data_IF_969572420405
#
_entry.id   IF_969572420405
#
_cell.length_a   1.000
_cell.length_b   1.000
_cell.length_c   1.000
_cell.angle_alpha   90.00
_cell.angle_beta   90.00
_cell.angle_gamma   90.00
#
_symmetry.space_group_name_H-M   'P 1'
#
loop_
_entity.id
_entity.type
_entity.pdbx_description
1 polymer ?
#
# COMPACT_ATOMS: atom_id res chain seq x y z
N UNK A 1 13.55 -17.40 -6.59
CA UNK A 1 14.54 -16.65 -6.97
C UNK A 1 15.82 -17.30 -6.40
N UNK A 2 17.16 -16.59 -6.29
CA UNK A 2 18.59 -17.15 -6.06
C UNK A 2 18.24 -16.28 -4.56
N UNK A 3 19.79 -16.64 -4.44
CA UNK A 3 19.88 -16.94 -3.17
C UNK A 3 20.16 -15.04 -1.88
N UNK A 4 19.96 -14.17 -3.37
CA UNK A 4 20.52 -12.73 -2.84
C UNK A 4 19.23 -12.57 -3.01
N UNK A 5 17.84 -12.89 -3.30
CA UNK A 5 16.18 -12.46 -2.79
C UNK A 5 15.72 -13.33 -1.82
N UNK A 6 16.18 -14.18 -1.17
CA UNK A 6 15.18 -14.91 -0.37
C UNK A 6 15.02 -14.29 0.94
N UNK A 7 15.72 -13.13 1.19
CA UNK A 7 15.08 -12.16 2.39
C UNK A 7 14.07 -11.34 2.04
N UNK A 8 13.94 -11.02 0.88
CA UNK A 8 12.95 -9.93 0.09
C UNK A 8 11.71 -11.37 -0.29
N UNK A 9 11.99 -12.49 -0.29
CA UNK A 9 10.51 -13.47 -0.17
C UNK A 9 10.10 -13.46 1.08
N UNK A 10 11.08 -13.77 2.14
CA UNK A 10 11.12 -14.04 3.41
C UNK A 10 9.82 -12.56 4.19
N UNK A 11 10.17 -11.25 3.53
CA UNK A 11 10.05 -10.27 3.98
C UNK A 11 8.52 -10.57 3.36
N UNK A 12 8.10 -10.37 2.61
CA UNK A 12 7.13 -10.65 1.54
C UNK A 12 5.90 -11.90 2.41
N UNK A 13 6.05 -13.23 2.51
CA UNK A 13 6.04 -14.05 3.00
C UNK A 13 5.16 -13.70 4.60
N UNK A 14 5.87 -13.23 5.24
CA UNK A 14 5.52 -12.82 6.97
C UNK A 14 3.84 -11.88 6.64
N UNK A 15 3.92 -11.76 5.38
CA UNK A 15 2.22 -11.33 5.04
C UNK A 15 1.45 -12.11 3.86
N UNK A 16 2.36 -11.90 3.02
CA UNK A 16 1.85 -12.34 1.60
C UNK A 16 1.69 -14.30 2.03
N UNK A 17 0.37 -14.78 2.29
CA UNK A 17 0.03 -16.14 2.13
C UNK A 17 -0.63 -16.73 1.14
N UNK A 18 -0.03 -17.86 0.17
CA UNK A 18 -0.86 -18.24 -0.92
C UNK A 18 -1.81 -19.07 -0.66
N UNK A 19 -2.13 -19.45 0.99
CA UNK A 19 -3.22 -20.49 1.57
C UNK A 19 -4.00 -19.75 1.25
N UNK A 20 -3.92 -18.67 2.44
CA UNK A 20 -4.94 -17.71 2.19
C UNK A 20 -5.45 -16.69 1.35
N UNK A 21 -4.39 -16.22 0.28
CA UNK A 21 -4.97 -15.33 -0.86
C UNK A 21 -6.08 -16.41 -1.80
N UNK A 22 -5.79 -18.10 -1.61
CA UNK A 22 -6.26 -18.88 -2.34
C UNK A 22 -7.99 -18.78 -1.86
N UNK A 23 -7.67 -18.95 -0.36
CA UNK A 23 -9.25 -18.68 0.25
C UNK A 23 -9.65 -17.36 0.43
N UNK A 24 -9.17 -16.42 0.53
CA UNK A 24 -9.40 -14.97 -0.27
C UNK A 24 -10.25 -14.70 -1.54
N UNK A 25 -9.31 -15.18 -3.07
CA UNK A 25 -9.81 -15.71 -4.26
C UNK A 25 -11.09 -16.07 -4.05
N UNK A 26 -11.52 -16.90 -3.00
CA UNK A 26 -12.92 -18.23 -3.23
C UNK A 26 -13.68 -17.72 -2.50
N UNK A 27 -13.66 -16.78 -1.92
CA UNK A 27 -14.43 -15.64 -0.78
C UNK A 27 -15.14 -14.33 -1.55
N UNK A 28 -13.99 -14.26 -2.64
CA UNK A 28 -14.20 -12.65 -3.14
C UNK A 28 -15.65 -12.77 -3.79
N UNK A 29 -16.18 -11.27 -4.20
CA UNK A 29 -17.55 -11.47 -5.17
C UNK A 29 -17.29 -11.99 -6.65
N UNK A 30 -18.48 -12.46 -6.86
CA UNK A 30 -17.86 -13.08 -8.32
C UNK A 30 -17.53 -12.46 -9.00
N UNK A 31 -17.93 -11.03 -9.71
CA UNK A 31 -17.54 -10.51 -10.52
C UNK A 31 -15.86 -9.99 -10.03
N UNK A 32 -15.49 -10.11 -8.94
CA UNK A 32 -13.78 -9.83 -9.15
C UNK A 32 -13.38 -11.21 -9.35
N UNK A 33 -14.05 -12.15 -8.64
CA UNK A 33 -13.34 -13.15 -9.90
C UNK A 33 -13.42 -13.93 -11.13
N UNK A 34 -14.14 -13.36 -11.43
CA UNK A 34 -14.19 -13.16 -13.15
C UNK A 34 -12.88 -12.17 -13.69
N UNK A 35 -12.86 -11.36 -13.08
CA UNK A 35 -11.59 -10.61 -13.66
C UNK A 35 -10.39 -10.91 -13.45
N UNK A 36 -10.54 -11.47 -11.96
CA UNK A 36 -9.02 -12.18 -11.73
C UNK A 36 -8.75 -13.54 -12.70
N UNK A 37 -9.43 -13.88 -13.10
CA UNK A 37 -9.67 -15.06 -13.78
C UNK A 37 -9.17 -14.48 -15.13
N UNK A 38 -9.88 -13.98 -15.83
CA UNK A 38 -9.44 -13.08 -17.05
C UNK A 38 -8.33 -12.49 -17.29
N UNK A 39 -7.84 -11.84 -15.81
CA UNK A 39 -6.50 -11.26 -15.56
C UNK A 39 -5.07 -12.52 -15.72
N UNK A 40 -5.54 -13.80 -14.98
CA UNK A 40 -4.65 -14.86 -15.13
C UNK A 40 -4.49 -15.72 -16.65
N UNK A 41 -5.57 -15.84 -17.33
CA UNK A 41 -5.89 -16.33 -18.41
C UNK A 41 -5.13 -15.31 -19.97
N UNK A 42 -5.98 -14.60 -19.92
CA UNK A 42 -4.68 -13.09 -20.81
C UNK A 42 -3.23 -13.48 -20.49
N UNK A 43 -2.32 -13.16 -19.24
CA UNK A 43 -1.14 -13.99 -18.91
C UNK A 43 -0.83 -14.67 -19.39
N UNK A 44 -1.52 -16.05 -19.22
CA UNK A 44 -1.23 -17.28 -19.54
C UNK A 44 -1.21 -17.41 -21.20
N UNK A 45 -2.64 -16.90 -21.44
CA UNK A 45 -2.18 -17.16 -23.71
C UNK A 45 -1.20 -16.24 -24.26
N UNK A 46 -1.15 -15.10 -23.52
CA UNK A 46 0.43 -14.54 -23.77
C UNK A 46 1.80 -15.13 -23.72
N UNK A 47 2.04 -16.32 -22.82
CA UNK A 47 2.99 -17.48 -22.49
C UNK A 47 2.85 -18.29 -23.47
N UNK A 48 1.83 -18.73 -23.83
CA UNK A 48 1.11 -19.60 -24.59
C UNK A 48 1.63 -19.67 -26.07
N UNK A 49 0.85 -18.40 -26.74
CA UNK A 49 1.03 -18.04 -27.93
C UNK A 49 2.43 -16.70 -28.18
N UNK A 50 3.26 -16.95 -27.46
CA UNK A 50 4.42 -16.47 -27.38
C UNK A 50 5.62 -16.90 -26.81
N UNK A 51 6.59 -17.98 -27.49
CA UNK A 51 7.00 -18.95 -26.63
C UNK A 51 8.37 -18.59 -27.00
N UNK A 52 8.44 -17.74 -27.49
CA UNK A 52 10.25 -17.02 -27.82
C UNK A 52 10.08 -16.12 -26.06
N UNK A 53 9.02 -16.15 -25.50
CA UNK A 53 9.41 -15.16 -24.33
C UNK A 53 9.89 -16.32 -22.98
N UNK A 54 10.82 -15.46 -22.36
CA UNK A 54 11.67 -15.90 -21.74
C UNK A 54 10.92 -15.76 -20.31
N UNK A 55 10.44 -16.07 -19.60
CA UNK A 55 9.70 -15.72 -17.82
C UNK A 55 10.90 -15.45 -17.29
N UNK A 56 11.17 -14.84 -16.48
CA UNK A 56 12.34 -14.79 -15.31
C UNK A 56 11.85 -15.58 -14.25
N UNK A 57 10.17 -15.90 -13.83
CA UNK A 57 9.78 -16.09 -12.70
C UNK A 57 9.01 -16.94 -12.33
N UNK A 58 7.65 -16.48 -13.31
CA UNK A 58 6.29 -16.99 -13.22
C UNK A 58 6.23 -17.80 -14.43
N UNK A 59 6.25 -19.19 -14.86
CA UNK A 59 5.38 -19.60 -16.22
C UNK A 59 4.11 -19.96 -16.21
N UNK A 60 3.41 -20.08 -15.18
CA UNK A 60 2.17 -20.14 -15.36
C UNK A 60 1.60 -19.16 -13.97
N UNK A 61 0.29 -18.11 -14.22
CA UNK A 61 -0.56 -17.01 -13.43
C UNK A 61 -2.02 -18.29 -13.03
N UNK A 62 -1.66 -17.59 -12.02
CA UNK A 62 -3.41 -18.52 -11.38
C UNK A 62 -3.73 -17.21 -10.50
N UNK A 63 -5.24 -17.33 -10.93
CA UNK A 63 -6.32 -15.89 -10.40
C UNK A 63 -6.19 -14.99 -8.86
N UNK A 64 -5.70 -16.24 -7.95
CA UNK A 64 -5.65 -15.64 -6.99
C UNK A 64 -4.72 -14.53 -6.53
N UNK A 65 -3.47 -14.83 -7.66
CA UNK A 65 -2.49 -14.44 -7.83
C UNK A 65 -2.74 -12.69 -7.89
N UNK A 66 -3.19 -12.08 -8.51
CA UNK A 66 -3.82 -10.93 -8.48
C UNK A 66 -3.75 -10.16 -6.99
N UNK A 67 -4.43 -11.11 -6.12
CA UNK A 67 -4.42 -10.78 -4.35
C UNK A 67 -3.11 -10.62 -4.31
N UNK A 68 -1.65 -10.55 -4.69
CA UNK A 68 -0.77 -10.16 -4.16
C UNK A 68 -0.28 -9.05 -4.17
N UNK A 69 -0.53 -8.02 -4.96
CA UNK A 69 -0.41 -6.59 -5.52
C UNK A 69 -1.34 -5.88 -5.47
N UNK A 70 -2.14 -5.37 -4.90
CA UNK A 70 -3.32 -4.52 -5.30
C UNK A 70 -3.69 -2.93 -4.76
N UNK A 71 -2.38 -2.39 -3.96
CA UNK A 71 -2.61 -1.26 -3.84
C UNK A 71 -2.02 -0.32 -5.24
N UNK A 72 -1.71 -0.99 -6.09
CA UNK A 72 -1.21 -0.20 -7.57
C UNK A 72 0.09 0.93 -7.21
N UNK A 73 0.22 1.30 -6.27
CA UNK A 73 1.85 2.51 -6.15
C UNK A 73 3.18 0.98 -5.85
N UNK A 74 4.19 1.99 -6.29
CA UNK A 74 5.20 1.42 -6.65
C UNK A 74 5.80 1.52 -5.51
N UNK A 75 6.16 0.17 -4.66
CA UNK A 75 6.48 0.38 -3.14
C UNK A 75 5.75 0.09 -2.48
N UNK A 76 4.81 -0.88 -1.91
CA UNK A 76 4.24 -1.54 -1.03
C UNK A 76 4.11 -0.80 0.45
N UNK A 77 3.42 -1.07 1.52
CA UNK A 77 3.90 -0.81 3.05
C UNK A 77 4.89 -1.90 3.37
N UNK A 78 4.81 -3.13 2.77
CA UNK A 78 5.85 -4.35 3.18
C UNK A 78 7.12 -3.92 2.88
N UNK A 79 7.30 -3.09 2.15
CA UNK A 79 8.69 -2.40 1.35
C UNK A 79 9.87 -1.63 2.25
N UNK A 80 8.39 -1.41 3.53
CA UNK A 80 9.22 0.01 4.44
C UNK A 80 10.18 -1.44 5.46
N UNK A 81 9.76 -2.22 5.66
CA UNK A 81 10.49 -2.83 6.64
C UNK A 81 12.36 -3.28 6.19
N UNK A 82 13.16 -3.16 6.14
CA UNK A 82 14.69 -3.31 6.56
C UNK A 82 15.17 -4.77 5.98
N UNK A 83 15.50 -4.83 4.79
CA UNK A 83 16.31 -6.11 4.84
C UNK A 83 17.01 -6.88 6.07
N UNK A 84 18.28 -5.78 6.64
CA UNK A 84 19.21 -5.87 7.23
C UNK A 84 18.49 -6.01 8.36
N UNK A 85 17.65 -5.49 8.84
CA UNK A 85 17.02 -6.09 10.15
C UNK A 85 16.48 -7.31 9.99
N UNK A 86 15.70 -7.47 9.21
CA UNK A 86 15.11 -8.95 9.02
C UNK A 86 16.30 -10.07 9.23
N UNK A 87 17.28 -9.78 8.20
CA UNK A 87 18.00 -10.93 8.56
C UNK A 87 18.86 -11.02 9.78
N UNK A 88 19.05 -10.31 10.53
CA UNK A 88 19.79 -10.00 11.45
C UNK A 88 18.67 -10.88 12.42
N UNK A 89 17.82 -10.32 12.61
CA UNK A 89 16.42 -11.38 13.33
C UNK A 89 16.34 -12.83 12.86
N UNK A 90 16.41 -12.92 11.69
CA UNK A 90 16.11 -14.73 11.20
C UNK A 90 17.26 -15.15 11.00
N UNK A 91 18.16 -14.62 10.95
CA UNK A 91 19.77 -15.29 10.55
C UNK A 91 21.04 -14.86 11.10
N UNK A 92 21.66 -14.46 10.09
CA UNK A 92 23.25 -13.99 10.83
C UNK A 92 22.97 -12.58 11.05
N UNK A 93 23.86 -12.03 12.01
CA UNK A 93 24.06 -10.06 11.90
C UNK A 93 24.38 -9.81 10.93
N UNK A 94 23.89 -8.84 10.36
CA UNK A 94 23.97 -7.87 9.59
C UNK A 94 23.96 -6.21 9.13
N UNK A 95 24.99 -5.69 9.17
CA UNK A 95 25.26 -4.48 9.58
C UNK A 95 24.13 -3.62 7.78
N UNK A 96 23.86 -2.79 8.65
CA UNK A 96 22.61 -2.18 7.64
C UNK A 96 23.37 -1.67 6.12
N UNK A 97 22.88 -1.39 5.22
CA UNK A 97 23.48 -0.96 4.22
C UNK A 97 23.53 0.08 3.82
N UNK A 98 24.33 0.82 2.87
CA UNK A 98 24.59 2.40 2.91
C UNK A 98 23.07 3.05 2.61
N UNK A 99 22.59 2.58 1.68
CA UNK A 99 20.88 3.14 1.31
C UNK A 99 20.12 3.12 2.32
N UNK A 100 20.51 2.00 3.23
CA UNK A 100 19.52 2.21 4.68
C UNK A 100 19.65 3.15 5.57
N UNK A 101 21.36 3.31 5.62
CA UNK A 101 21.85 4.40 6.80
C UNK A 101 21.64 5.54 5.58
N UNK A 102 20.98 5.85 4.74
CA UNK A 102 20.78 7.29 3.57
C UNK A 102 22.31 8.04 3.85
N UNK A 103 23.19 7.11 3.68
CA UNK A 103 24.50 7.34 3.01
C UNK A 103 24.43 7.65 1.52
N UNK A 104 23.70 6.95 0.40
CA UNK A 104 23.66 6.63 -0.84
C UNK A 104 22.54 7.92 -1.30
N UNK A 105 22.75 8.95 -2.04
CA UNK A 105 21.55 9.41 -2.72
C UNK A 105 20.43 8.61 -3.08
N UNK A 106 19.10 8.89 -2.83
CA UNK A 106 18.51 7.83 -3.68
C UNK A 106 17.55 8.64 -4.67
N UNK A 107 17.16 8.04 -6.32
CA UNK A 107 16.79 8.57 -7.10
C UNK A 107 15.66 9.47 -6.63
N UNK A 108 15.42 10.76 -6.77
CA UNK A 108 14.14 11.71 -6.82
C UNK A 108 12.63 10.66 -6.67
N UNK A 109 12.29 10.89 -5.92
CA UNK A 109 10.81 10.19 -6.55
C UNK A 109 9.96 11.28 -5.64
N UNK A 110 8.83 11.23 -6.55
CA UNK A 110 7.36 12.33 -6.05
C UNK A 110 6.37 11.86 -7.17
N UNK A 111 5.58 13.32 -7.27
CA UNK A 111 4.37 12.96 -8.06
C UNK A 111 3.67 14.66 -8.13
N UNK A 112 3.13 15.27 -8.97
CA UNK A 112 2.12 16.54 -8.75
C UNK A 112 0.95 16.27 -8.97
N UNK A 113 0.02 16.63 -8.57
CA UNK A 113 -1.29 16.32 -8.75
C UNK A 113 -1.95 18.39 -8.41
N UNK A 114 -2.67 18.13 -9.80
CA UNK A 114 -3.66 20.07 -9.45
C UNK A 114 -4.87 19.50 -10.22
N UNK A 115 -5.80 19.62 -8.99
CA UNK A 115 -7.10 19.73 -9.88
C UNK A 115 -7.91 21.26 -9.64
N UNK A 116 -8.30 22.09 -10.80
CA UNK A 116 -8.86 23.09 -11.19
C UNK A 116 -10.62 23.14 -11.39
N UNK A 117 -11.14 24.18 -10.76
CA UNK A 117 -12.26 24.21 -10.45
C UNK A 117 -13.06 24.92 -11.75
N UNK A 118 -14.12 25.06 -12.42
CA UNK A 118 -14.55 25.27 -13.67
C UNK A 118 -14.43 26.96 -13.58
N UNK A 119 -14.99 27.58 -12.57
CA UNK A 119 -14.99 29.20 -12.24
C UNK A 119 -13.37 29.53 -12.43
N UNK A 120 -12.49 28.76 -12.79
CA UNK A 120 -11.14 29.11 -12.70
C UNK A 120 -10.53 28.87 -13.83
N UNK A 121 -11.11 27.90 -14.79
CA UNK A 121 -11.14 28.28 -16.30
C UNK A 121 -11.55 28.85 -17.07
N UNK A 122 -11.08 29.07 -18.67
CA UNK A 122 -12.10 29.64 -19.26
C UNK A 122 -13.01 29.37 -20.33
N UNK A 123 -12.63 27.91 -20.04
CA UNK A 123 -13.94 27.30 -21.13
C UNK A 123 -15.09 26.40 -19.59
N UNK A 124 -14.69 26.75 -18.66
CA UNK A 124 -16.03 26.24 -18.04
C UNK A 124 -15.61 24.97 -17.44
N UNK A 125 -14.81 24.24 -17.30
CA UNK A 125 -14.64 22.42 -17.19
C UNK A 125 -13.56 22.43 -16.36
N UNK A 126 -13.76 21.79 -15.29
CA UNK A 126 -12.57 20.77 -14.40
C UNK A 126 -11.33 20.93 -15.28
N UNK A 127 -10.33 20.85 -14.52
CA UNK A 127 -8.66 20.77 -14.99
C UNK A 127 -8.05 19.92 -14.43
N UNK A 128 -7.58 18.81 -14.59
CA UNK A 128 -6.78 17.89 -14.27
C UNK A 128 -5.34 17.39 -14.63
N UNK A 129 -4.49 17.47 -13.81
CA UNK A 129 -2.82 17.56 -14.12
C UNK A 129 -2.58 15.90 -13.41
N UNK A 130 -2.17 15.01 -14.18
CA UNK A 130 -1.73 14.10 -13.59
C UNK A 130 -0.19 13.89 -14.17
N UNK A 131 0.72 13.90 -13.05
CA UNK A 131 2.13 13.67 -13.31
C UNK A 131 2.89 12.75 -11.97
N UNK A 132 2.96 11.99 -12.32
CA UNK A 132 3.39 10.97 -11.65
C UNK A 132 4.96 11.22 -11.94
N UNK A 133 6.11 11.23 -10.46
CA UNK A 133 7.45 10.68 -10.74
C UNK A 133 7.75 9.61 -10.24
N UNK A 134 8.12 8.52 -11.26
CA UNK A 134 8.20 7.29 -10.85
C UNK A 134 9.84 6.50 -11.43
N UNK A 135 10.24 5.43 -11.33
CA UNK A 135 10.98 5.10 -12.23
C UNK A 135 11.00 5.19 -14.07
N UNK A 136 11.87 4.89 -14.58
CA UNK A 136 11.24 5.06 -15.83
C UNK A 136 10.77 3.83 -16.86
N UNK A 137 10.97 2.86 -16.02
CA UNK A 137 10.14 1.83 -16.29
C UNK A 137 8.88 1.46 -15.49
N UNK A 138 7.78 0.33 -15.58
CA UNK A 138 6.87 0.09 -14.44
C UNK A 138 5.60 0.59 -14.67
N UNK A 139 5.12 1.28 -15.88
CA UNK A 139 4.19 1.93 -16.16
C UNK A 139 3.93 1.74 -17.56
N UNK A 140 2.73 1.32 -17.95
CA UNK A 140 2.20 1.66 -19.26
C UNK A 140 0.95 1.93 -19.08
N UNK A 141 0.51 3.20 -20.53
CA UNK A 141 -0.47 3.77 -20.63
C UNK A 141 -1.33 2.46 -21.71
N UNK A 142 -2.75 2.60 -21.19
CA UNK A 142 -3.68 1.70 -21.48
C UNK A 142 -5.39 2.20 -21.69
N UNK A 143 -5.92 2.32 -22.34
CA UNK A 143 -7.72 2.59 -22.80
C UNK A 143 -7.84 1.12 -22.59
N UNK A 144 -9.27 1.19 -21.10
CA UNK A 144 -9.69 -0.20 -21.38
C UNK A 144 -11.17 0.30 -20.91
N UNK A 145 -12.07 -0.78 -21.88
CA UNK A 145 -13.64 -0.47 -22.08
C UNK A 145 -14.01 -2.26 -22.18
N UNK A 146 -15.17 -2.07 -21.05
CA UNK A 146 -16.19 -2.76 -21.48
C UNK A 146 -17.68 -2.57 -21.20
N UNK A 147 -18.17 -3.28 -22.25
CA UNK A 147 -19.42 -3.50 -22.25
C UNK A 147 -20.88 -3.03 -20.89
N UNK A 148 -19.58 -3.95 -19.88
CA UNK A 148 -20.19 -3.64 -18.25
C UNK A 148 -19.92 -2.46 -18.20
N UNK A 149 -19.69 -1.33 -18.32
CA UNK A 149 -19.70 0.18 -18.27
C UNK A 149 -18.05 0.04 -17.35
N UNK A 150 -17.24 -0.67 -17.78
CA UNK A 150 -15.61 0.04 -17.85
C UNK A 150 -15.11 1.16 -18.90
N UNK A 151 -14.81 2.20 -18.84
CA UNK A 151 -14.49 3.10 -20.09
C UNK A 151 -13.30 4.23 -19.70
N UNK A 152 -12.32 3.21 -19.06
CA UNK A 152 -10.82 4.48 -18.27
C UNK A 152 -9.78 4.43 -19.26
N UNK A 153 -8.70 5.37 -19.11
CA UNK A 153 -7.65 5.56 -20.09
C UNK A 153 -6.88 6.20 -18.68
N UNK A 154 -5.70 6.01 -19.06
CA UNK A 154 -4.29 6.33 -18.39
C UNK A 154 -3.21 5.59 -18.23
N UNK A 155 -2.36 5.78 -16.96
CA UNK A 155 -1.15 4.83 -16.65
C UNK A 155 -1.98 3.43 -15.72
N UNK A 156 -1.62 2.15 -15.98
CA UNK A 156 -1.32 1.36 -15.27
C UNK A 156 -0.20 1.09 -14.68
N UNK A 157 -0.16 0.17 -13.15
CA UNK A 157 1.26 -0.42 -12.95
C UNK A 157 0.99 -1.69 -12.87
N UNK A 158 2.48 -2.62 -13.67
CA UNK A 158 2.53 -3.99 -13.72
C UNK A 158 2.04 -4.84 -13.29
N UNK A 159 1.18 -5.98 -13.56
CA UNK A 159 0.99 -7.29 -13.04
C UNK A 159 -0.58 -6.52 -12.72
N UNK A 160 -0.75 -5.59 -12.68
CA UNK A 160 -2.34 -5.07 -12.63
C UNK A 160 -3.64 -4.85 -13.35
N UNK A 161 -4.58 -4.88 -13.42
CA UNK A 161 -5.87 -5.10 -14.69
C UNK A 161 -6.46 -3.56 -14.75
N UNK A 162 -6.19 -2.76 -13.54
CA UNK A 162 -6.98 -1.56 -13.72
C UNK A 162 -6.08 -0.13 -14.18
N UNK A 163 -6.74 1.14 -14.54
CA UNK A 163 -6.02 2.19 -14.47
C UNK A 163 -5.44 3.02 -12.83
N UNK A 164 -3.86 2.83 -12.82
CA UNK A 164 -3.86 3.21 -11.44
C UNK A 164 -4.72 4.74 -11.00
N UNK A 165 -3.51 5.57 -12.23
CA UNK A 165 -3.72 6.79 -12.73
C UNK A 165 -4.55 6.85 -13.62
N UNK A 166 -5.76 7.95 -14.38
CA UNK A 166 -5.95 8.08 -15.49
C UNK A 166 -7.41 8.86 -15.38
N UNK A 167 -7.76 8.90 -16.37
CA UNK A 167 -9.67 9.15 -16.31
C UNK A 167 -10.46 8.20 -17.06
N UNK A 168 -11.83 9.10 -17.23
CA UNK A 168 -12.72 8.53 -17.74
C UNK A 168 -14.10 9.66 -18.37
N UNK A 169 -14.85 9.42 -19.01
CA UNK A 169 -15.66 10.36 -19.90
C UNK A 169 -15.83 11.23 -18.64
N UNK A 170 -16.09 11.02 -17.33
CA UNK A 170 -16.84 12.15 -16.12
C UNK A 170 -15.88 11.96 -15.57
N UNK A 171 -14.85 11.64 -14.99
CA UNK A 171 -13.85 12.07 -13.84
C UNK A 171 -12.71 11.52 -13.89
N UNK A 172 -11.43 12.13 -12.94
CA UNK A 172 -10.05 11.81 -13.46
C UNK A 172 -9.78 11.72 -11.92
N UNK A 173 -8.79 10.96 -11.96
CA UNK A 173 -7.54 10.52 -10.26
C UNK A 173 -6.49 10.69 -10.52
N UNK A 174 -5.55 11.50 -9.91
CA UNK A 174 -4.14 11.65 -9.72
C UNK A 174 -3.87 11.05 -8.82
N UNK A 175 -3.01 10.44 -8.07
CA UNK A 175 -2.24 9.67 -6.85
C UNK A 175 -0.91 10.31 -7.07
N UNK A 176 -0.85 10.83 -5.23
CA UNK A 176 0.47 11.26 -5.32
C UNK A 176 1.76 10.53 -4.06
N UNK A 177 2.19 10.56 -3.79
CA UNK A 177 3.04 10.22 -2.55
C UNK A 177 2.50 10.90 -1.11
N UNK A 178 1.50 10.01 0.15
CA UNK A 178 1.16 10.93 0.86
C UNK A 178 2.48 10.99 1.75
N UNK A 179 2.04 12.02 2.71
CA UNK A 179 3.41 12.04 4.01
C UNK A 179 2.72 11.30 5.13
N UNK A 180 1.95 10.41 5.23
CA UNK A 180 1.24 9.66 5.74
C UNK A 180 2.02 8.19 7.18
N UNK A 181 1.88 8.61 8.43
CA UNK A 181 2.33 7.74 8.90
C UNK A 181 0.86 6.68 9.04
N UNK A 182 1.54 5.29 7.98
CA UNK A 182 0.57 4.15 8.43
C UNK A 182 0.93 3.01 8.66
N UNK A 183 1.86 2.68 8.80
CA UNK A 183 3.05 1.23 9.10
C UNK A 183 3.54 1.93 10.40
N UNK A 184 3.04 0.71 11.64
CA UNK A 184 4.08 1.32 12.67
C UNK A 184 4.41 0.21 13.23
N UNK A 185 5.40 0.65 14.15
CA UNK A 185 6.23 -0.34 14.81
C UNK A 185 6.28 -0.65 16.28
N UNK A 186 5.80 -1.61 16.74
CA UNK A 186 6.11 -1.92 18.33
C UNK A 186 7.57 -2.50 18.70
N UNK A 187 7.35 -2.23 19.53
CA UNK A 187 8.76 -3.48 20.31
C UNK A 187 8.17 -3.81 21.82
N UNK A 188 8.57 -5.22 21.33
CA UNK A 188 7.44 -6.09 22.10
C UNK A 188 8.77 -6.65 23.51
N UNK A 189 7.55 -7.01 24.38
CA UNK A 189 8.71 -7.34 25.64
C UNK A 189 8.42 -8.92 25.63
N UNK A 190 9.46 -9.71 25.61
CA UNK A 190 9.66 -11.16 25.30
C UNK A 190 9.99 -12.02 26.41
N UNK A 191 9.20 -12.97 26.86
CA UNK A 191 10.02 -14.26 27.86
C UNK A 191 9.60 -14.99 27.20
N UNK A 192 10.48 -16.08 27.48
CA UNK A 192 10.78 -17.43 27.21
C UNK A 192 9.75 -18.39 28.16
N UNK A 193 8.71 -18.75 27.60
CA UNK A 193 7.51 -19.72 27.91
C UNK A 193 7.66 -21.61 27.70
N UNK A 194 8.65 -22.18 28.16
CA UNK A 194 8.51 -23.57 27.67
C UNK A 194 9.03 -23.42 26.93
N UNK A 195 8.49 -23.83 25.90
CA UNK A 195 9.29 -24.38 24.38
C UNK A 195 9.13 -23.24 23.57
N UNK A 196 8.61 -22.30 23.72
CA UNK A 196 8.13 -21.15 22.92
C UNK A 196 8.23 -19.92 23.39
N UNK A 197 7.56 -18.46 22.88
CA UNK A 197 7.80 -17.70 23.41
C UNK A 197 6.40 -16.87 23.96
N UNK A 198 6.36 -15.65 24.81
CA UNK A 198 5.10 -14.68 25.36
C UNK A 198 5.50 -13.60 25.36
N UNK A 199 4.56 -12.87 24.93
CA UNK A 199 4.37 -11.20 25.08
C UNK A 199 3.86 -10.80 25.88
N UNK A 200 4.42 -9.79 27.01
CA UNK A 200 3.06 -8.64 27.62
C UNK A 200 2.34 -7.48 26.90
N UNK A 201 1.42 -7.60 27.89
CA UNK A 201 0.18 -7.04 26.91
C UNK A 201 -0.62 -6.14 27.86
N UNK A 202 -0.36 -4.91 28.36
CA UNK A 202 -1.02 -4.30 29.65
C UNK A 202 -0.62 -5.48 30.71
N UNK A 203 -1.25 -5.92 31.83
CA UNK A 203 -0.86 -6.72 32.70
C UNK A 203 -0.88 -8.48 32.59
N UNK A 204 -1.47 -8.53 31.24
CA UNK A 204 -1.76 -9.82 30.71
C UNK A 204 -0.25 -10.33 30.12
N UNK A 205 -0.07 -11.77 30.03
CA UNK A 205 0.82 -13.15 29.40
C UNK A 205 0.26 -13.49 28.10
N UNK A 206 0.77 -12.86 27.12
CA UNK A 206 0.21 -13.77 25.90
C UNK A 206 1.25 -14.35 24.57
N UNK A 207 0.58 -15.44 24.53
CA UNK A 207 1.42 -16.49 23.92
C UNK A 207 2.03 -15.61 22.36
N UNK A 208 3.66 -15.79 21.64
CA UNK A 208 3.82 -15.53 20.34
C UNK A 208 3.52 -16.51 19.66
N UNK A 209 2.95 -16.44 18.24
CA UNK A 209 2.09 -17.48 17.46
C UNK A 209 3.91 -17.55 16.59
N UNK A 210 4.36 -19.17 15.97
CA UNK A 210 5.30 -19.18 15.56
C UNK A 210 4.87 -19.98 14.45
N UNK A 211 4.96 -19.72 13.21
CA UNK A 211 4.97 -19.84 12.06
C UNK A 211 6.17 -20.78 10.90
N UNK A 212 5.83 -21.92 10.08
CA UNK A 212 6.67 -21.98 9.14
C UNK A 212 6.60 -21.81 8.06
N UNK A 213 7.66 -20.89 7.26
CA UNK A 213 7.55 -20.09 6.54
C UNK A 213 8.59 -21.25 5.30
N UNK A 214 8.56 -21.93 4.07
CA UNK A 214 9.09 -22.54 3.59
C UNK A 214 9.18 -21.95 2.18
N UNK A 215 10.60 -21.39 1.75
CA UNK A 215 10.73 -20.46 0.44
C UNK A 215 11.76 -22.02 -0.40
N UNK A 216 11.52 -21.56 -2.09
CA UNK A 216 12.18 -21.97 -2.77
C UNK A 216 13.26 -21.34 -3.64
N UNK A 217 14.35 -21.82 -3.37
CA UNK A 217 15.77 -21.03 -3.84
C UNK A 217 16.23 -21.81 -5.14
N UNK A 218 16.80 -21.12 -5.95
CA UNK A 218 17.37 -21.36 -7.14
C UNK A 218 18.73 -21.32 -6.64
N UNK A 219 19.48 -22.79 -6.86
CA UNK A 219 20.80 -22.83 -6.91
C UNK A 219 22.00 -22.41 -8.10
N UNK A 220 22.86 -22.44 -8.20
CA UNK A 220 23.83 -21.72 -9.00
C UNK A 220 23.60 -22.54 -10.32
N UNK A 221 23.07 -24.41 -9.84
CA UNK A 221 23.15 -24.94 -10.72
C UNK A 221 21.98 -25.71 -11.34
N UNK A 222 21.18 -24.74 -11.14
CA UNK A 222 19.83 -24.13 -11.54
C UNK A 222 18.47 -25.53 -10.72
N UNK A 223 19.20 -25.92 -9.91
CA UNK A 223 18.08 -26.68 -9.04
C UNK A 223 17.23 -25.97 -8.01
N UNK A 224 16.16 -26.33 -7.21
CA UNK A 224 15.33 -25.34 -6.65
C UNK A 224 16.21 -26.44 -5.44
N UNK A 225 16.43 -25.82 -3.88
CA UNK A 225 16.18 -26.04 -2.42
C UNK A 225 15.47 -25.61 -1.85
N UNK A 226 15.23 -26.04 -0.83
CA UNK A 226 14.08 -25.21 0.24
C UNK A 226 14.69 -24.70 1.14
N UNK A 227 14.61 -23.86 1.79
CA UNK A 227 15.33 -23.04 2.99
C UNK A 227 13.70 -22.45 3.94
N UNK A 228 13.38 -23.00 5.44
CA UNK A 228 12.21 -23.12 6.57
C UNK A 228 13.02 -22.19 7.25
N UNK A 229 12.09 -21.17 7.36
CA UNK A 229 12.37 -20.22 8.36
C UNK A 229 11.10 -20.29 9.58
N UNK A 230 11.05 -20.28 11.31
CA UNK A 230 10.27 -19.81 12.02
C UNK A 230 10.31 -18.61 12.10
N UNK A 231 9.00 -18.33 11.97
CA UNK A 231 8.51 -16.75 11.70
C UNK A 231 7.56 -16.52 13.35
N UNK A 232 7.79 -15.15 13.88
CA UNK A 232 7.05 -14.92 15.02
C UNK A 232 6.43 -14.06 14.56
N UNK A 233 4.71 -13.77 15.56
CA UNK A 233 4.01 -13.01 15.25
C UNK A 233 3.32 -12.66 16.18
N UNK A 234 2.60 -11.20 17.09
CA UNK A 234 1.85 -10.88 18.14
C UNK A 234 0.80 -10.27 17.27
N UNK A 235 -0.13 -9.77 18.12
CA UNK A 235 -1.45 -9.25 17.66
C UNK A 235 -1.42 -7.64 17.01
N UNK A 236 -0.23 -7.33 17.20
CA UNK A 236 0.16 -6.19 16.17
C UNK A 236 0.83 -6.53 15.02
N UNK A 237 1.44 -7.61 14.61
CA UNK A 237 1.72 -8.34 12.97
C UNK A 237 3.03 -9.10 13.68
N UNK A 238 3.39 -9.51 12.39
CA UNK A 238 4.92 -10.38 12.45
C UNK A 238 5.97 -9.69 12.84
N UNK A 239 7.04 -10.72 13.50
CA UNK A 239 8.19 -9.70 13.94
C UNK A 239 9.41 -9.50 12.52
N UNK A 240 9.62 -8.83 12.42
CA UNK A 240 10.86 -8.17 11.62
C UNK A 240 11.95 -7.86 11.91
N UNK A 241 12.32 -7.46 12.88
CA UNK A 241 13.31 -7.29 13.81
C UNK A 241 13.68 -6.95 15.14
N UNK A 242 15.08 -6.91 15.71
CA UNK A 242 15.37 -6.60 17.12
C UNK A 242 16.20 -5.27 16.76
N UNK A 243 15.62 -4.64 18.13
CA UNK A 243 15.95 -3.46 18.52
C UNK A 243 16.57 -2.83 19.64
N UNK A 244 17.71 -2.92 20.30
CA UNK A 244 17.87 -2.53 21.75
C UNK A 244 17.22 -3.81 22.65
N UNK A 245 17.81 -4.92 22.28
CA UNK A 245 17.16 -6.05 22.52
C UNK A 245 16.02 -5.98 22.93
N UNK A 246 14.48 -5.56 21.95
CA UNK A 246 13.14 -5.63 22.10
C UNK A 246 13.19 -6.16 20.69
N UNK A 247 12.27 -7.16 20.45
CA UNK A 247 11.51 -7.91 19.56
C UNK A 247 10.53 -6.70 18.61
N UNK A 248 10.63 -6.50 17.31
CA UNK A 248 10.06 -5.35 16.75
C UNK A 248 8.92 -5.94 15.98
N UNK A 249 7.69 -5.99 16.55
CA UNK A 249 6.30 -6.20 15.32
C UNK A 249 5.87 -5.35 14.61
N UNK A 250 5.62 -5.05 13.35
CA UNK A 250 4.98 -4.08 12.25
C UNK A 250 3.75 -4.43 11.79
N UNK A 251 2.84 -3.18 12.19
CA UNK A 251 1.61 -3.42 11.58
C UNK A 251 1.60 -2.61 10.77
N UNK A 252 1.01 -3.01 9.27
CA UNK A 252 0.05 -2.40 8.07
C UNK A 252 -0.85 -2.65 7.51
N UNK A 253 -1.58 -2.05 6.24
CA UNK A 253 -2.72 -2.42 5.85
C UNK A 253 -2.30 -3.35 4.37
N UNK A 254 -2.48 -4.62 5.43
CA UNK A 254 -2.96 -6.05 4.71
C UNK A 254 -3.98 -6.49 4.35
N UNK A 255 -4.84 -5.54 3.32
CA UNK A 255 -6.24 -6.10 2.65
C UNK A 255 -6.51 -6.07 1.12
N UNK A 256 -6.08 -7.08 0.91
CA UNK A 256 -5.74 -7.72 -0.47
C UNK A 256 -7.27 -7.56 -1.67
N UNK A 257 -8.60 -7.89 -0.96
CA UNK A 257 -9.53 -8.31 -1.62
C UNK A 257 -10.31 -6.70 -1.79
N UNK A 258 -10.54 -6.32 -0.69
CA UNK A 258 -10.69 -4.61 -0.23
C UNK A 258 -9.97 -3.62 -1.43
N UNK A 259 -8.87 -4.07 -1.27
CA UNK A 259 -7.94 -3.20 -1.92
C UNK A 259 -8.25 -3.05 -3.46
N UNK A 260 -8.19 -4.31 -4.20
CA UNK A 260 -8.32 -4.42 -5.37
C UNK A 260 -9.53 -3.94 -6.14
N UNK A 261 -10.95 -4.36 -5.30
CA UNK A 261 -12.08 -4.06 -5.70
C UNK A 261 -11.74 -2.22 -5.18
N UNK A 262 -11.48 -1.32 -4.36
CA UNK A 262 -11.00 -0.11 -3.87
C UNK A 262 -10.48 0.34 -5.11
N UNK A 263 -9.19 -0.25 -6.08
CA UNK A 263 -8.47 -0.02 -7.08
C UNK A 263 -9.32 -0.40 -8.36
N UNK A 264 -10.19 -1.11 -8.61
CA UNK A 264 -10.80 -1.53 -9.93
C UNK A 264 -12.27 -0.40 -9.44
N UNK A 265 -12.74 -0.31 -9.12
CA UNK A 265 -14.23 0.09 -8.79
C UNK A 265 -14.08 2.10 -9.12
N UNK A 266 -13.12 2.29 -8.54
CA UNK A 266 -12.88 4.05 -8.78
C UNK A 266 -12.53 4.22 -9.82
N UNK A 267 -12.36 3.02 -11.01
CA UNK A 267 -12.19 3.58 -12.41
C UNK A 267 -13.35 3.65 -12.87
N UNK A 268 -14.49 3.35 -12.13
CA UNK A 268 -16.11 3.50 -12.91
C UNK A 268 -16.45 4.21 -12.18
N UNK A 269 -16.10 5.32 -11.30
CA UNK A 269 -16.63 6.24 -10.72
C UNK A 269 -16.63 7.69 -11.46
N UNK A 270 -18.08 8.12 -11.57
CA UNK A 270 -18.38 8.91 -12.75
C UNK A 270 -18.69 10.41 -11.95
N UNK A 271 -18.35 10.40 -10.61
CA UNK A 271 -18.21 11.67 -10.04
C UNK A 271 -17.61 11.58 -8.48
N UNK A 272 -17.54 12.69 -7.65
CA UNK A 272 -17.05 12.83 -6.58
C UNK A 272 -17.80 11.93 -5.26
N UNK A 273 -19.50 11.81 -5.45
CA UNK A 273 -19.67 11.26 -4.74
C UNK A 273 -19.54 9.64 -4.93
N UNK A 274 -19.66 9.21 -5.78
CA UNK A 274 -19.27 7.72 -6.43
C UNK A 274 -18.11 7.37 -5.91
N UNK A 275 -16.70 8.50 -5.91
CA UNK A 275 -15.47 7.91 -5.76
C UNK A 275 -15.14 7.81 -4.25
N UNK A 276 -16.11 9.17 -3.40
CA UNK A 276 -15.85 8.64 -1.93
C UNK A 276 -16.81 7.52 -1.63
N UNK A 277 -17.75 7.02 -2.54
CA UNK A 277 -18.35 5.69 -2.09
C UNK A 277 -17.36 4.41 -2.03
N UNK A 278 -16.90 4.37 -3.03
CA UNK A 278 -15.60 3.43 -3.35
C UNK A 278 -14.45 4.02 -1.86
N UNK A 279 -13.81 5.20 -2.03
CA UNK A 279 -12.81 4.55 -1.21
C UNK A 279 -12.73 4.82 0.37
N UNK A 280 -14.75 4.58 0.73
CA UNK A 280 -14.96 4.12 2.13
C UNK A 280 -15.13 2.26 2.13
N UNK A 281 -14.03 1.55 1.18
CA UNK A 281 -13.77 0.91 1.39
C UNK A 281 -12.16 0.67 2.30
N UNK A 282 -11.80 1.91 2.32
CA UNK A 282 -10.85 2.48 3.39
C UNK A 282 -9.51 1.50 3.16
N UNK A 283 -9.12 1.45 1.54
CA UNK A 283 -7.85 0.37 1.38
C UNK A 283 -6.81 1.32 0.48
N UNK A 284 -6.38 2.03 1.09
CA UNK A 284 -5.33 3.00 0.71
C UNK A 284 -4.77 3.89 1.48
N UNK A 285 -3.73 3.21 1.91
CA UNK A 285 -2.65 3.24 3.14
C UNK A 285 -1.59 4.31 2.56
N UNK A 286 -1.09 4.92 1.33
CA UNK A 286 -0.04 5.19 0.74
C UNK A 286 0.08 6.24 -0.05
N UNK A 287 -1.44 6.50 -0.48
CA UNK A 287 -1.34 7.56 -1.95
C UNK A 287 -2.75 8.75 -1.91
N UNK A 288 -2.16 10.26 -1.66
CA UNK A 288 -3.52 11.18 -1.52
C UNK A 288 -3.75 11.32 -3.20
N UNK A 289 -5.14 11.63 -2.90
CA UNK A 289 -5.93 11.80 -4.67
C UNK A 289 -5.94 12.98 -4.81
N UNK A 290 -5.80 13.35 -5.72
CA UNK A 290 -6.48 14.76 -6.64
C UNK A 290 -7.48 14.14 -7.73
N UNK A 291 -8.78 14.95 -7.39
CA UNK A 291 -10.30 14.24 -8.21
C UNK A 291 -10.32 15.33 -9.01
N UNK A 292 -10.79 15.24 -9.84
CA UNK A 292 -12.02 16.32 -11.00
C UNK A 292 -13.18 15.49 -11.63
N UNK A 293 -14.04 15.81 -11.80
CA UNK A 293 -15.13 15.68 -12.79
C UNK A 293 -16.18 16.45 -13.39
N UNK A 294 -16.73 16.24 -14.84
CA UNK A 294 -17.51 16.72 -15.61
C UNK A 294 -18.51 17.52 -15.02
N UNK A 295 -18.73 17.30 -13.36
CA UNK A 295 -19.99 17.73 -12.94
C UNK A 295 -19.02 19.72 -12.92
N UNK A 296 -17.77 20.01 -12.65
CA UNK A 296 -17.09 20.84 -12.00
C UNK A 296 -16.69 20.42 -10.44
N UNK A 297 -16.48 19.44 -9.78
CA UNK A 297 -16.18 18.48 -8.63
C UNK A 297 -14.79 18.63 -8.89
N UNK A 298 -13.68 19.07 -7.48
CA UNK A 298 -12.21 18.78 -7.42
C UNK A 298 -12.38 18.59 -5.87
N UNK A 299 -11.24 17.82 -5.65
CA UNK A 299 -11.43 17.37 -4.40
C UNK A 299 -9.04 16.87 -4.56
N UNK A 300 -9.04 17.15 -2.67
CA UNK A 300 -7.78 16.51 -2.70
C UNK A 300 -8.01 15.27 -1.57
N UNK A 301 -7.55 14.54 -1.41
CA UNK A 301 -8.28 13.09 -0.37
C UNK A 301 -7.19 12.18 -0.26
N UNK A 302 -7.09 12.25 1.41
CA UNK A 302 -6.01 11.72 1.70
C UNK A 302 -6.05 10.00 2.12
N UNK A 303 -5.10 9.07 2.16
CA UNK A 303 -5.11 7.81 2.32
C UNK A 303 -6.37 7.98 3.01
N UNK A 304 -7.56 6.46 3.26
CA UNK A 304 -8.17 6.29 3.67
C UNK A 304 -8.61 5.50 4.45
N UNK A 305 -7.18 4.06 4.84
CA UNK A 305 -6.61 3.61 5.85
C UNK A 305 -5.84 4.51 6.20
N UNK A 306 -6.48 5.06 7.89
CA UNK A 306 -5.78 5.60 8.93
C UNK A 306 -6.05 5.29 10.11
N UNK A 307 -5.13 4.52 10.67
CA UNK A 307 -4.98 4.09 12.35
C UNK A 307 -5.67 5.52 13.26
N UNK A 308 -6.90 5.11 14.15
CA UNK A 308 -6.77 6.13 15.04
C UNK A 308 -5.86 5.76 16.06
N UNK A 309 -5.30 6.54 16.65
CA UNK A 309 -3.88 6.50 17.85
C UNK A 309 -3.84 6.97 18.93
N UNK A 310 -3.69 7.01 19.89
CA UNK A 310 -3.68 7.73 20.98
C UNK A 310 -2.18 9.03 20.28
N UNK A 311 -2.58 10.10 21.01
CA UNK A 311 -2.20 11.02 19.88
C UNK A 311 -0.99 11.81 21.04
N UNK A 312 -0.22 11.06 22.29
CA UNK A 312 0.64 11.09 23.06
C UNK A 312 1.78 10.17 23.09
N UNK A 313 2.27 9.43 21.74
CA UNK A 313 2.97 8.89 21.16
C UNK A 313 3.73 9.29 19.66
N UNK A 314 4.82 8.84 19.64
CA UNK A 314 5.60 9.27 18.80
C UNK A 314 5.69 7.90 17.99
N UNK A 315 4.64 7.32 16.86
CA UNK A 315 4.43 6.32 16.11
C UNK A 315 6.00 6.55 14.62
N UNK A 316 6.34 7.49 14.82
CA UNK A 316 7.84 7.65 13.79
C UNK A 316 8.91 6.89 14.34
N UNK A 317 8.39 6.45 15.33
CA UNK A 317 9.51 5.55 16.39
C UNK A 317 9.02 3.88 16.45
N UNK A 318 9.32 2.99 16.82
CA UNK A 318 9.13 1.70 17.49
C UNK A 318 8.15 2.28 18.99
N UNK A 319 7.16 2.28 19.47
CA UNK A 319 6.14 2.16 20.42
C UNK A 319 6.21 1.41 21.62
N UNK A 320 5.86 1.27 22.61
CA UNK A 320 6.05 0.29 23.58
C UNK A 320 5.22 -0.81 23.18
N UNK A 321 4.86 -1.94 22.59
CA UNK A 321 3.67 -2.83 22.36
C UNK A 321 3.24 -3.81 23.54
N UNK A 322 3.45 -3.25 24.63
CA UNK A 322 3.27 -3.85 26.22
C UNK A 322 2.11 -2.97 26.84
N UNK A 323 2.24 -1.67 26.43
CA UNK A 323 1.06 -0.53 26.74
C UNK A 323 -0.12 -0.38 25.73
N UNK A 324 -1.25 -1.06 26.25
CA UNK A 324 -2.24 -0.88 25.21
C UNK A 324 -2.75 0.21 24.70
N UNK A 325 -2.93 0.96 25.18
CA UNK A 325 -2.75 2.52 24.57
C UNK A 325 -2.38 2.81 23.23
N UNK A 326 -0.87 2.20 22.88
CA UNK A 326 -0.19 2.16 21.40
C UNK A 326 -1.18 1.49 20.53
N UNK A 327 -1.98 0.87 20.58
CA UNK A 327 -2.45 0.09 19.56
C UNK A 327 -3.30 1.14 19.02
N UNK A 328 -3.85 0.04 17.38
CA UNK A 328 -5.01 1.14 16.82
C UNK A 328 -6.22 0.89 17.48
N UNK A 329 -7.08 2.05 17.46
CA UNK A 329 -8.28 2.11 17.72
C UNK A 329 -9.73 2.03 16.63
N UNK A 330 -9.18 1.13 15.65
CA UNK A 330 -10.28 1.39 14.73
C UNK A 330 -9.17 2.65 13.37
N UNK A 331 -10.11 2.49 12.42
CA UNK A 331 -10.04 3.40 11.31
C UNK A 331 -10.34 5.00 11.50
N UNK A 332 -9.99 6.00 10.97
CA UNK A 332 -10.15 7.77 10.99
C UNK A 332 -11.79 7.39 9.92
N UNK A 333 -13.02 8.32 10.12
CA UNK A 333 -13.54 7.88 9.07
C UNK A 333 -13.63 9.06 7.96
N UNK A 334 -13.61 9.09 7.14
CA UNK A 334 -13.79 9.76 5.68
C UNK A 334 -13.88 11.29 6.20
N UNK A 335 -14.85 12.01 6.71
CA UNK A 335 -14.67 12.98 7.26
C UNK A 335 -13.62 13.72 8.09
N UNK A 336 -13.52 12.42 8.79
CA UNK A 336 -12.08 12.85 10.14
C UNK A 336 -10.98 13.14 9.51
N UNK A 337 -10.89 12.96 8.17
CA UNK A 337 -9.05 12.79 6.87
C UNK A 337 -9.15 14.38 6.95
N UNK A 338 -7.67 15.29 6.56
CA UNK A 338 -7.77 16.09 6.56
C UNK A 338 -7.69 16.48 4.88
N UNK A 339 -8.67 16.62 4.33
CA UNK A 339 -9.05 16.15 2.97
C UNK A 339 -10.20 17.44 2.96
N UNK A 340 -10.09 17.97 1.50
CA UNK A 340 -10.32 19.31 0.79
C UNK A 340 -11.22 19.11 -0.62
N UNK A 341 -12.72 19.26 -0.23
CA UNK A 341 -13.46 19.14 -1.22
C UNK A 341 -13.95 20.51 -1.57
N UNK A 342 -14.01 20.17 -2.93
CA UNK A 342 -15.02 22.07 -3.37
C UNK A 342 -14.34 23.19 -2.90
N UNK A 343 -13.09 23.64 -2.56
CA UNK A 343 -12.53 24.26 -1.97
C UNK A 343 -12.76 26.23 -2.34
N UNK A 344 -13.20 26.85 -2.23
CA UNK A 344 -13.42 28.35 -2.30
C UNK A 344 -12.35 28.77 -3.15
N UNK A 345 -11.59 28.36 -3.01
CA UNK A 345 -10.06 29.16 -3.53
C UNK A 345 -9.95 28.22 -5.37
N UNK A 346 -10.82 27.38 -5.89
CA UNK A 346 -10.79 26.67 -6.87
C UNK A 346 -9.97 26.29 -7.12
N UNK A 347 -9.28 25.42 -6.94
CA UNK A 347 -7.87 24.73 -6.86
C UNK A 347 -7.67 23.96 -6.06
N UNK A 348 -6.85 22.81 -5.43
CA UNK A 348 -6.86 21.86 -4.77
C UNK A 348 -5.07 20.98 -5.75
N UNK A 349 -4.19 20.91 -4.82
CA UNK A 349 -3.14 20.41 -5.28
C UNK A 349 -1.80 19.43 -4.19
N UNK A 350 -1.02 18.71 -4.97
CA UNK A 350 -0.23 18.11 -4.12
C UNK A 350 1.18 17.83 -4.63
N UNK A 351 1.94 17.88 -4.01
CA UNK A 351 3.55 17.83 -4.77
C UNK A 351 4.41 16.87 -3.57
N UNK A 352 3.66 16.26 -2.92
CA UNK A 352 4.14 15.36 -1.62
C UNK A 352 4.45 16.25 -0.84
N UNK A 353 3.94 17.08 -0.63
CA UNK A 353 3.55 18.10 0.32
C UNK A 353 3.21 17.68 1.49
N UNK A 354 2.58 18.40 2.57
CA UNK A 354 1.75 18.33 3.77
C UNK A 354 0.29 18.49 3.42
N UNK A 355 -0.38 18.00 3.82
CA UNK A 355 -1.91 18.59 3.59
C UNK A 355 -2.43 20.03 4.11
N UNK A 356 -1.63 20.18 4.61
CA UNK A 356 -1.52 21.82 5.18
C UNK A 356 -1.72 23.36 4.49
N UNK A 357 -1.19 22.63 2.97
CA UNK A 357 -1.03 23.64 1.90
C UNK A 357 -2.07 23.48 0.41
N UNK A 358 -3.15 22.45 0.84
CA UNK A 358 -3.70 21.72 0.07
C UNK A 358 -4.32 22.42 -0.97
N UNK A 359 -5.59 23.29 -0.40
CA UNK A 359 -5.99 23.99 -1.14
C UNK A 359 -5.91 25.85 -0.49
N UNK A 360 -4.89 26.35 -0.23
CA UNK A 360 -4.10 27.68 0.02
C UNK A 360 -4.96 28.11 1.47
N UNK A 361 -6.05 29.19 1.54
CA UNK A 361 -6.72 29.26 2.61
C UNK A 361 -7.78 28.43 3.32
N UNK A 362 -8.21 27.57 2.18
CA UNK A 362 -8.79 26.84 2.45
C UNK A 362 -8.88 25.26 2.83
N UNK A 363 -7.23 25.39 2.87
CA UNK A 363 -5.91 23.92 3.51
C UNK A 363 -6.42 23.37 5.17
N UNK A 364 -6.88 22.47 5.23
CA UNK A 364 -6.99 22.36 6.69
C UNK A 364 -6.00 22.36 7.44
N UNK A 365 -6.36 22.69 8.85
CA UNK A 365 -5.55 23.54 9.64
C UNK A 365 -4.95 22.53 10.73
N UNK A 366 -3.80 22.37 10.57
CA UNK A 366 -2.76 21.18 11.75
C UNK A 366 -3.33 20.74 12.97
N UNK A 367 -3.87 22.06 13.27
CA UNK A 367 -3.93 22.29 14.97
C UNK A 367 -5.26 22.00 15.40
N UNK A 368 -6.48 21.56 14.14
CA UNK A 368 -7.55 20.70 14.20
C UNK A 368 -7.52 19.44 14.41
N UNK A 369 -5.83 18.71 13.96
CA UNK A 369 -6.16 16.98 13.96
C UNK A 369 -5.00 16.60 14.71
N UNK A 370 -5.08 15.51 14.82
CA UNK A 370 -3.73 15.16 15.48
C UNK A 370 -2.85 14.49 15.27
N UNK A 371 -1.50 14.36 15.76
CA UNK A 371 0.03 15.16 15.20
C UNK A 371 0.45 13.88 14.39
N UNK A 372 -0.08 12.43 14.61
CA UNK A 372 -0.23 11.30 13.70
C UNK A 372 -0.68 11.34 12.26
N UNK A 373 -1.35 12.39 12.44
CA UNK A 373 -2.20 12.74 10.54
C UNK A 373 -1.17 13.03 9.74
N UNK A 374 0.07 13.07 9.94
CA UNK A 374 1.17 13.46 8.92
C UNK A 374 2.66 13.42 9.47
N UNK A 375 3.50 13.11 8.76
CA UNK A 375 5.18 12.73 9.69
C UNK A 375 5.87 14.66 8.67
N UNK A 376 5.41 15.06 7.48
CA UNK A 376 6.18 16.29 7.10
C UNK A 376 5.59 17.45 7.75
N UNK A 377 4.70 17.91 8.92
CA UNK A 377 4.53 18.97 9.22
C UNK A 377 4.56 18.80 10.68
N UNK A 378 5.88 20.00 11.59
CA UNK A 378 5.33 19.93 12.69
C UNK A 378 5.62 19.76 13.48
#
# INVERSE_FOLDING_TARGET
VGEDAVWADLRQRLFVDPTTLKADYAASPAWLRTLMQAWADGLNYYLATHPQTKPRVLTRFEPWMALSFTEGSIGGDIERISLSDLKTFYGQPTPPTPEELGMIPREPSGSNGIAIAPRLTANGHALLLINPHTSFYFRSEAQMTSDEGLNAYGASTWGQFFVYQGFNPKAGWMHTSATVDNVDEFAERITRRGGGYAYRYGTASRPVVANTVTLRVRQPDGTMAERRFTTYRTHHGPIVATKAGKWIATALMWRPVPALEQSYLRTKATDLAGYMKVAALKANSSNDTLFADSKGEIAFLMPQFKPIRDDRFDYTRPVDGSDPATDWHGLHTLPSLPSVLNPRVGWAHNTNDWPWSAAGPDSPKAADYPRYMDQVGG
#
